data_IF_242090725386
#
_entry.id   IF_242090725386
#
_cell.length_a   1.000
_cell.length_b   1.000
_cell.length_c   1.000
_cell.angle_alpha   90.00
_cell.angle_beta   90.00
_cell.angle_gamma   90.00
#
_symmetry.space_group_name_H-M   'P 1'
#
loop_
_entity.id
_entity.type
_entity.pdbx_description
1 polymer ?
#
# COMPACT_ATOMS: atom_id res chain seq x y z
N UNK A 1 -29.48 -20.96 13.02
CA UNK A 1 -28.58 -20.22 12.71
C UNK A 1 -27.55 -21.11 12.33
N UNK A 2 -27.03 -20.86 10.78
CA UNK A 2 -25.70 -21.32 10.73
C UNK A 2 -24.70 -20.43 11.15
N UNK A 3 -23.92 -20.92 11.74
CA UNK A 3 -22.50 -19.93 12.01
C UNK A 3 -21.91 -19.48 10.66
N UNK A 4 -21.90 -18.03 10.91
CA UNK A 4 -21.19 -17.45 9.87
C UNK A 4 -19.96 -17.85 9.56
N UNK A 5 -19.19 -18.16 8.18
CA UNK A 5 -18.10 -18.73 8.16
C UNK A 5 -16.96 -17.35 8.95
N UNK A 6 -15.94 -17.91 9.29
CA UNK A 6 -14.78 -17.33 10.49
C UNK A 6 -14.74 -16.11 8.95
N UNK A 7 -14.80 -14.43 9.24
CA UNK A 7 -13.87 -13.36 8.48
C UNK A 7 -12.71 -13.24 9.19
N UNK A 8 -11.89 -12.86 7.52
CA UNK A 8 -10.44 -11.87 7.90
C UNK A 8 -10.40 -11.11 7.47
N UNK A 9 -9.85 -10.08 7.03
CA UNK A 9 -9.24 -8.88 6.48
C UNK A 9 -7.61 -8.69 6.87
N UNK A 10 -6.89 -7.88 5.54
CA UNK A 10 -5.46 -7.26 5.84
C UNK A 10 -5.94 -6.19 6.20
N UNK A 11 -4.94 -5.37 6.97
CA UNK A 11 -4.91 -4.31 7.24
C UNK A 11 -3.17 -3.32 7.50
N UNK A 12 -3.42 -2.58 7.19
CA UNK A 12 -1.85 -1.67 8.05
C UNK A 12 -2.26 -0.62 8.82
N UNK A 13 -1.99 -0.72 9.77
CA UNK A 13 -2.12 1.21 10.67
C UNK A 13 -1.08 1.28 10.93
N UNK A 14 -0.95 2.67 10.91
CA UNK A 14 -0.14 3.92 11.01
C UNK A 14 -0.58 5.04 12.15
N UNK A 15 0.35 5.40 13.39
CA UNK A 15 0.45 6.06 14.25
C UNK A 15 0.97 7.45 13.44
N UNK A 16 0.82 8.60 13.46
CA UNK A 16 1.72 9.70 12.82
C UNK A 16 1.85 10.86 13.53
N UNK A 17 3.03 11.30 14.11
CA UNK A 17 3.04 12.30 14.76
C UNK A 17 3.84 13.54 13.58
N UNK A 18 2.78 13.97 13.36
CA UNK A 18 3.35 15.32 12.01
C UNK A 18 3.94 15.97 12.69
N UNK A 19 4.70 16.51 13.78
CA UNK A 19 5.46 17.62 14.25
C UNK A 19 7.37 17.16 13.80
N UNK A 20 7.24 15.29 14.51
CA UNK A 20 8.29 15.28 13.87
C UNK A 20 8.52 14.28 12.89
N UNK A 21 7.50 13.70 12.00
CA UNK A 21 7.32 13.23 10.87
C UNK A 21 7.65 11.65 11.07
N UNK A 22 6.95 11.19 12.44
CA UNK A 22 7.00 9.76 12.69
C UNK A 22 6.03 9.30 12.39
N UNK A 23 6.33 8.07 11.99
CA UNK A 23 4.84 6.44 11.90
C UNK A 23 5.59 5.46 12.22
N UNK A 24 4.66 5.25 13.46
CA UNK A 24 4.92 3.51 14.30
C UNK A 24 3.30 2.89 13.53
N UNK A 25 4.26 2.05 12.73
CA UNK A 25 3.54 1.11 11.78
C UNK A 25 2.95 -0.19 11.76
N UNK A 26 2.17 -0.95 11.95
CA UNK A 26 2.06 -2.11 12.52
C UNK A 26 0.82 -2.87 11.25
N UNK A 27 1.28 -4.10 11.05
CA UNK A 27 0.73 -4.37 9.57
C UNK A 27 0.40 -6.20 9.97
N UNK A 28 -0.82 -6.54 9.24
CA UNK A 28 -1.79 -7.32 9.40
C UNK A 28 -1.68 -8.60 8.10
N UNK A 29 -0.97 -9.03 7.09
CA UNK A 29 -1.55 -9.26 5.80
C UNK A 29 -0.90 -8.24 4.80
N UNK A 30 -1.42 -7.14 4.85
CA UNK A 30 -1.64 -5.95 3.68
C UNK A 30 -0.02 -6.06 3.43
N UNK A 31 0.10 -4.99 1.72
CA UNK A 31 1.15 -4.96 0.86
C UNK A 31 2.35 -3.72 2.52
N UNK A 32 3.07 -3.89 1.68
CA UNK A 32 3.89 -2.80 2.38
C UNK A 32 4.32 -1.38 2.07
N UNK A 33 4.15 -0.36 3.21
CA UNK A 33 4.48 1.09 2.23
C UNK A 33 5.19 1.19 1.23
N UNK A 34 5.59 2.40 0.77
CA UNK A 34 5.95 3.08 -0.13
C UNK A 34 6.75 4.33 0.10
N UNK A 35 7.94 4.81 0.35
CA UNK A 35 8.54 6.45 0.28
C UNK A 35 8.72 6.57 -0.60
N UNK A 36 8.20 7.97 -1.24
CA UNK A 36 8.57 8.71 -2.32
C UNK A 36 9.81 9.86 -2.00
N UNK A 37 11.06 9.57 -2.12
CA UNK A 37 11.55 10.67 -1.91
C UNK A 37 11.65 12.06 -1.91
N UNK A 38 11.95 13.39 -1.88
CA UNK A 38 12.12 14.50 -2.27
C UNK A 38 12.52 14.70 -3.54
N UNK A 39 13.62 13.42 -4.02
CA UNK A 39 14.29 13.36 -5.45
C UNK A 39 13.41 12.40 -6.62
N UNK A 40 12.22 12.40 -5.84
CA UNK A 40 11.35 11.14 -6.55
C UNK A 40 11.52 9.86 -7.07
N UNK A 41 12.55 9.63 -6.23
CA UNK A 41 13.06 7.63 -5.59
C UNK A 41 12.05 7.46 -4.87
N UNK A 42 11.40 5.86 -5.64
CA UNK A 42 10.13 5.43 -4.51
C UNK A 42 10.73 3.96 -3.93
N UNK A 43 10.56 3.45 -2.96
CA UNK A 43 11.18 2.92 -2.11
C UNK A 43 10.26 2.02 -1.13
N UNK A 44 9.88 0.82 -1.75
CA UNK A 44 9.31 0.00 -0.48
C UNK A 44 9.69 -0.66 0.41
N UNK A 45 9.01 0.30 2.00
CA UNK A 45 9.95 -0.07 3.02
C UNK A 45 9.08 -0.98 3.90
N UNK A 46 10.08 -2.28 3.67
CA UNK A 46 9.61 -3.23 4.81
C UNK A 46 9.32 -2.76 5.73
N UNK A 47 8.30 -3.83 5.92
CA UNK A 47 7.52 -3.48 7.27
C UNK A 47 6.92 -4.82 7.95
N UNK A 48 7.68 -5.15 9.54
CA UNK A 48 7.26 -6.20 9.85
C UNK A 48 5.94 -6.45 10.35
N UNK A 49 5.32 -7.20 10.06
CA UNK A 49 3.78 -8.02 10.33
C UNK A 49 3.68 -9.37 10.62
N UNK A 50 2.09 -9.49 11.25
CA UNK A 50 1.58 -10.88 11.12
C UNK A 50 0.59 -11.03 10.47
N UNK A 51 0.05 -12.24 10.48
CA UNK A 51 -0.99 -12.72 9.71
C UNK A 51 -2.30 -11.64 9.64
N UNK A 52 -3.44 -11.72 8.61
CA UNK A 52 -4.42 -11.01 8.64
C UNK A 52 -5.53 -11.26 9.60
N UNK A 53 -5.94 -10.23 10.01
CA UNK A 53 -6.91 -10.13 11.24
C UNK A 53 -8.54 -11.27 11.45
N UNK A 54 -8.12 -11.70 12.50
CA UNK A 54 -8.94 -13.17 12.65
C UNK A 54 -8.75 -14.36 12.22
N UNK A 55 -7.51 -14.62 11.93
CA UNK A 55 -7.01 -15.85 11.56
C UNK A 55 -6.80 -16.70 12.58
N UNK A 56 -6.05 -15.92 13.48
CA UNK A 56 -5.39 -16.57 14.51
C UNK A 56 -5.78 -15.22 16.24
N UNK A 57 -6.09 -15.72 17.24
CA UNK A 57 -6.95 -14.91 18.10
C UNK A 57 -5.55 -14.61 18.96
N UNK A 58 -4.84 -14.98 18.61
CA UNK A 58 -3.39 -14.51 19.58
C UNK A 58 -2.11 -13.90 18.46
N UNK A 59 -2.64 -13.82 17.55
CA UNK A 59 -1.49 -13.18 16.42
C UNK A 59 -0.76 -11.63 17.05
N UNK A 60 0.68 -12.18 17.18
CA UNK A 60 1.17 -10.32 17.32
C UNK A 60 1.58 -9.56 16.05
N UNK A 61 1.54 -8.14 16.08
CA UNK A 61 1.61 -7.66 15.06
C UNK A 61 2.92 -6.21 15.69
N UNK A 62 3.96 -6.98 15.02
CA UNK A 62 5.22 -5.71 16.02
C UNK A 62 5.17 -4.33 14.97
N UNK A 63 5.04 -3.16 15.39
CA UNK A 63 5.50 -1.86 15.36
C UNK A 63 6.82 -1.84 13.97
N UNK A 64 6.65 -1.34 13.10
CA UNK A 64 7.89 -0.63 12.45
C UNK A 64 7.72 1.01 12.02
N UNK A 65 9.34 1.65 12.89
CA UNK A 65 8.96 3.01 13.16
C UNK A 65 9.73 3.31 11.51
N UNK A 66 8.79 3.81 10.80
CA UNK A 66 9.87 4.84 9.71
C UNK A 66 9.15 6.57 10.44
N UNK A 67 10.51 7.51 9.74
CA UNK A 67 10.62 9.06 9.60
C UNK A 67 9.97 9.39 8.29
N UNK A 68 9.57 10.36 7.42
CA UNK A 68 9.47 10.97 6.90
C UNK A 68 10.23 12.46 6.75
N UNK A 69 10.99 12.41 6.18
CA UNK A 69 11.87 13.89 6.07
C UNK A 69 11.04 14.95 5.15
N UNK A 70 10.85 16.40 5.54
CA UNK A 70 10.66 17.43 4.58
C UNK A 70 10.17 16.78 3.31
N UNK A 71 9.65 17.12 2.40
CA UNK A 71 8.95 16.83 1.08
C UNK A 71 9.08 15.04 0.51
N UNK A 72 9.35 13.98 1.60
CA UNK A 72 8.78 12.63 1.46
C UNK A 72 7.45 12.63 1.16
N UNK A 73 6.95 11.26 0.95
CA UNK A 73 5.54 11.36 1.14
C UNK A 73 5.39 9.73 1.07
N UNK A 74 4.15 8.96 1.69
CA UNK A 74 4.60 7.81 1.85
C UNK A 74 2.87 7.26 1.45
N UNK A 75 2.84 6.36 0.79
CA UNK A 75 1.91 5.63 -0.07
C UNK A 75 1.76 4.47 0.91
N UNK A 76 0.83 3.82 1.33
CA UNK A 76 -0.38 3.26 1.39
C UNK A 76 -1.39 2.51 0.57
N UNK A 77 -1.63 1.39 -0.24
CA UNK A 77 -2.53 0.68 -1.08
C UNK A 77 -3.06 -0.47 -0.67
N UNK A 78 -3.92 -1.27 -1.25
CA UNK A 78 -4.45 -2.26 -0.91
C UNK A 78 -3.95 -3.23 -2.40
N UNK A 79 -4.11 -4.58 -1.99
CA UNK A 79 -3.24 -5.39 -3.10
C UNK A 79 -4.56 -5.17 -4.39
N UNK A 80 -5.62 -4.93 -4.49
CA UNK A 80 -5.83 -4.53 -5.72
C UNK A 80 -5.36 -3.53 -6.35
N UNK A 81 -4.48 -2.29 -5.97
CA UNK A 81 -3.97 -1.60 -6.91
C UNK A 81 -3.11 -2.22 -7.75
N UNK A 82 -1.97 -3.11 -6.67
CA UNK A 82 -1.01 -3.90 -7.68
C UNK A 82 -1.00 -4.74 -8.36
N UNK A 83 -2.53 -5.80 -8.38
CA UNK A 83 -2.58 -6.91 -8.93
C UNK A 83 -3.70 -6.48 -9.74
N UNK A 84 -4.56 -5.55 -9.98
CA UNK A 84 -5.26 -5.24 -10.99
C UNK A 84 -4.86 -5.53 -12.48
N UNK A 85 -5.26 -6.75 -13.08
CA UNK A 85 -5.05 -6.50 -14.53
C UNK A 85 -4.17 -8.19 -14.75
N UNK A 86 -4.49 -8.61 -13.30
CA UNK A 86 -3.70 -10.20 -13.16
C UNK A 86 -2.28 -10.18 -13.11
N UNK A 87 -1.88 -8.80 -12.71
CA UNK A 87 -0.46 -8.70 -12.02
C UNK A 87 -0.27 -9.53 -11.05
N UNK A 88 1.23 -10.01 -10.89
CA UNK A 88 1.54 -9.98 -9.25
C UNK A 88 2.21 -8.99 -8.44
N UNK A 89 2.81 -9.00 -7.37
CA UNK A 89 3.10 -8.21 -6.19
C UNK A 89 4.52 -7.47 -7.26
N UNK A 90 5.48 -8.25 -8.01
CA UNK A 90 7.15 -8.09 -8.62
C UNK A 90 6.20 -7.35 -9.82
N UNK A 91 5.27 -7.39 -10.52
CA UNK A 91 4.95 -6.84 -12.23
C UNK A 91 3.88 -5.71 -11.81
N UNK A 92 2.89 -5.58 -10.59
CA UNK A 92 2.55 -4.45 -10.25
C UNK A 92 3.05 -3.62 -9.73
N UNK A 93 3.80 -3.76 -9.21
CA UNK A 93 5.24 -2.88 -8.76
C UNK A 93 5.95 -2.43 -10.05
N UNK A 94 6.41 -3.31 -10.64
CA UNK A 94 7.23 -2.35 -12.00
C UNK A 94 6.65 -2.06 -12.37
N UNK A 95 5.09 -1.84 -12.87
CA UNK A 95 4.01 -0.72 -13.19
C UNK A 95 3.75 0.31 -12.66
N UNK A 96 3.70 0.17 -11.42
CA UNK A 96 3.03 1.83 -10.49
C UNK A 96 4.47 2.41 -9.91
N UNK A 97 5.97 1.84 -9.93
CA UNK A 97 6.90 2.81 -9.52
C UNK A 97 7.08 3.73 -10.60
N UNK A 98 7.66 3.86 -12.12
CA UNK A 98 7.51 4.59 -12.77
C UNK A 98 6.53 6.05 -12.66
N UNK A 99 5.10 6.00 -12.41
CA UNK A 99 4.38 6.82 -11.79
C UNK A 99 4.51 7.67 -10.74
N UNK A 100 5.16 6.64 -9.53
CA UNK A 100 5.41 7.39 -8.34
C UNK A 100 6.93 8.32 -7.95
N UNK A 101 7.57 7.74 -9.23
CA UNK A 101 8.66 8.87 -9.84
C UNK A 101 8.51 9.63 -10.61
N UNK A 102 7.50 10.10 -10.82
CA UNK A 102 7.21 11.18 -11.51
C UNK A 102 6.73 12.35 -10.67
N UNK A 103 7.62 13.47 -10.91
CA UNK A 103 7.80 14.71 -10.16
C UNK A 103 6.36 15.30 -9.93
N UNK A 104 5.67 15.42 -8.54
CA UNK A 104 4.66 16.51 -8.69
C UNK A 104 4.75 16.73 -7.05
N UNK A 105 3.87 17.76 -6.99
CA UNK A 105 3.31 18.42 -5.48
C UNK A 105 2.30 17.95 -5.15
N UNK A 106 1.55 17.52 -5.83
CA UNK A 106 -0.03 17.02 -5.82
C UNK A 106 -0.54 16.11 -5.54
N UNK A 107 -1.05 15.28 -4.52
CA UNK A 107 -1.21 14.17 -4.27
C UNK A 107 -2.00 13.28 -4.76
N UNK A 108 -2.83 14.38 -5.04
CA UNK A 108 -4.26 13.92 -6.05
C UNK A 108 -4.01 13.44 -7.38
N UNK A 109 -3.36 14.57 -7.66
CA UNK A 109 -2.60 14.06 -9.07
C UNK A 109 -1.94 12.73 -9.35
N UNK A 110 -0.96 12.48 -8.15
CA UNK A 110 -0.35 11.26 -8.24
C UNK A 110 -1.58 10.07 -7.84
N UNK A 111 -2.17 10.11 -7.33
CA UNK A 111 -2.77 9.21 -6.90
C UNK A 111 -4.03 8.84 -8.24
N UNK A 112 -4.15 9.84 -9.09
CA UNK A 112 -5.23 9.79 -9.92
C UNK A 112 -4.31 9.01 -11.56
N UNK A 113 -3.17 9.60 -11.14
CA UNK A 113 -2.01 8.88 -12.26
C UNK A 113 -1.79 6.82 -11.62
N UNK A 114 -1.87 6.95 -10.58
CA UNK A 114 -1.60 5.56 -10.55
C UNK A 114 -3.07 4.78 -10.50
N UNK A 115 -3.70 5.33 -10.14
CA UNK A 115 -5.73 4.56 -10.35
C UNK A 115 -5.35 4.32 -12.09
N UNK A 116 -5.30 5.46 -12.79
CA UNK A 116 -5.40 5.49 -14.36
C UNK A 116 -4.24 4.49 -14.82
N UNK A 117 -3.05 4.08 -14.21
CA UNK A 117 -2.31 3.10 -14.87
C UNK A 117 -2.29 1.58 -14.86
N UNK A 118 -3.32 1.22 -13.81
CA UNK A 118 -4.17 0.19 -13.94
C UNK A 118 -5.37 -0.09 -14.32
N UNK A 119 -6.57 0.92 -14.87
CA UNK A 119 -7.27 1.10 -15.64
C UNK A 119 -6.80 1.12 -17.06
N UNK A 120 -6.31 -0.63 -17.51
CA UNK A 120 -6.57 -0.82 -18.87
C UNK A 120 -7.90 -0.26 -19.84
N UNK A 121 -8.21 0.23 -20.99
CA UNK A 121 -9.25 0.13 -22.11
C UNK A 121 -10.14 -1.26 -21.77
N UNK A 122 -11.52 -0.91 -21.19
CA UNK A 122 -12.47 -1.87 -21.04
C UNK A 122 -12.32 -3.26 -21.62
N UNK A 123 -12.09 -4.16 -20.79
CA UNK A 123 -12.05 -5.27 -21.64
C UNK A 123 -13.71 -5.80 -22.03
N UNK A 124 -13.87 -5.84 -23.03
CA UNK A 124 -15.38 -5.63 -23.88
C UNK A 124 -15.27 -7.48 -23.64
N UNK A 125 -16.24 -7.66 -22.81
CA UNK A 125 -16.49 -8.90 -22.59
C UNK A 125 -17.49 -9.36 -24.05
N UNK A 126 -16.67 -9.76 -25.16
CA UNK A 126 -17.47 -10.67 -25.89
C UNK A 126 -18.19 -11.62 -25.24
N UNK A 127 -19.45 -11.74 -25.46
CA UNK A 127 -20.02 -13.05 -24.70
C UNK A 127 -20.42 -13.25 -26.63
#
# INVERSE_FOLDING_TARGET
DEPSAPRFATCLYAEVDPETGTLDIARAGHPDPVVVGADSTAVIRQTAGGLPLGIETDSDYPTTRVVLEPAETIMFCTDGLIETGGHDMATGWSRLQPVLEEPTEDLEQMADALVQAVHGPTSHYTT
#
